data_IF_318112526476
#
_entry.id   IF_318112526476
#
_cell.length_a   1.000
_cell.length_b   1.000
_cell.length_c   1.000
_cell.angle_alpha   90.00
_cell.angle_beta   90.00
_cell.angle_gamma   90.00
#
_symmetry.space_group_name_H-M   'P 1'
#
loop_
_entity.id
_entity.type
_entity.pdbx_description
1 polymer ?
#
# COMPACT_ATOMS: atom_id res chain seq x y z
N UNK A 1 -23.43 5.13 -15.67
CA UNK A 1 -23.52 5.51 -14.37
C UNK A 1 -22.90 4.29 -13.25
N UNK A 2 -21.65 4.31 -12.59
CA UNK A 2 -21.10 3.33 -11.87
C UNK A 2 -21.74 3.70 -10.82
N UNK A 3 -22.92 3.26 -10.03
CA UNK A 3 -23.37 3.23 -9.02
C UNK A 3 -21.68 3.55 -7.76
N UNK A 4 -21.97 4.13 -6.93
CA UNK A 4 -21.15 4.20 -5.78
C UNK A 4 -21.35 3.06 -4.47
N UNK A 5 -20.49 1.99 -5.26
CA UNK A 5 -20.75 1.30 -3.80
C UNK A 5 -20.72 1.26 -2.31
N UNK A 6 -19.80 2.03 -1.91
CA UNK A 6 -19.63 2.58 -0.59
C UNK A 6 -18.96 3.76 -0.53
N UNK A 7 -19.36 5.25 0.29
CA UNK A 7 -18.50 6.14 0.69
C UNK A 7 -18.16 6.13 2.03
N UNK A 8 -18.23 5.59 2.85
CA UNK A 8 -17.62 5.21 4.21
C UNK A 8 -16.79 3.50 4.16
N UNK A 9 -16.51 3.26 5.69
CA UNK A 9 -16.21 1.68 5.63
C UNK A 9 -16.90 1.10 6.43
N UNK A 10 -17.72 1.38 7.01
CA UNK A 10 -19.43 0.50 7.09
C UNK A 10 -19.78 -0.13 6.23
N UNK A 11 -19.95 0.76 5.06
CA UNK A 11 -20.52 0.30 4.05
C UNK A 11 -19.25 -0.25 2.93
N UNK A 12 -18.51 -0.36 2.75
CA UNK A 12 -17.62 -1.28 2.44
C UNK A 12 -16.92 -2.64 2.92
N UNK A 13 -17.31 -2.89 4.49
CA UNK A 13 -17.41 -3.78 4.93
C UNK A 13 -18.74 -4.55 4.88
N UNK A 14 -20.27 -3.42 4.60
CA UNK A 14 -21.29 -4.52 4.24
C UNK A 14 -20.85 -4.89 2.83
N UNK A 15 -20.87 -4.28 1.58
CA UNK A 15 -20.62 -4.86 0.83
C UNK A 15 -19.19 -5.90 0.40
N UNK A 16 -18.47 -5.66 1.05
CA UNK A 16 -17.76 -7.09 1.17
C UNK A 16 -18.27 -8.13 1.63
N UNK A 17 -18.85 -8.08 2.58
CA UNK A 17 -20.41 -9.45 3.01
C UNK A 17 -20.90 -9.50 2.49
N UNK A 18 -21.84 -8.87 1.45
CA UNK A 18 -22.99 -8.93 0.14
C UNK A 18 -21.72 -9.62 -0.81
N UNK A 19 -20.54 -9.30 -1.21
CA UNK A 19 -19.78 -9.77 -1.87
C UNK A 19 -19.42 -11.91 -1.35
N UNK A 20 -19.14 -11.94 -0.76
CA UNK A 20 -19.14 -13.57 -0.06
C UNK A 20 -20.25 -13.97 0.04
N UNK A 21 -21.64 -13.24 0.25
CA UNK A 21 -22.90 -14.67 0.30
C UNK A 21 -23.49 -14.53 -1.06
N UNK A 22 -23.30 -13.61 -1.82
CA UNK A 22 -23.39 -13.96 -3.13
C UNK A 22 -22.72 -14.96 -3.68
N UNK A 23 -20.95 -14.88 -3.80
CA UNK A 23 -19.95 -15.86 -3.97
C UNK A 23 -20.69 -17.18 -3.83
N UNK A 24 -20.89 -17.00 -2.34
CA UNK A 24 -21.30 -18.89 -1.36
C UNK A 24 -22.57 -19.22 -2.51
N UNK A 25 -23.53 -18.09 -2.76
CA UNK A 25 -25.11 -18.45 -3.59
C UNK A 25 -24.32 -19.43 -5.10
N UNK A 26 -23.80 -18.40 -6.02
CA UNK A 26 -23.26 -19.16 -6.78
C UNK A 26 -22.38 -20.34 -7.04
N UNK A 27 -21.58 -20.93 -5.98
CA UNK A 27 -20.47 -21.40 -6.00
C UNK A 27 -21.87 -23.01 -5.66
N UNK A 28 -22.76 -22.53 -4.92
CA UNK A 28 -24.02 -23.66 -4.82
C UNK A 28 -24.82 -24.14 -5.96
N UNK A 29 -24.82 -22.74 -6.66
CA UNK A 29 -25.54 -23.48 -8.03
C UNK A 29 -24.25 -24.14 -9.40
N UNK A 30 -23.00 -24.46 -8.88
CA UNK A 30 -21.90 -25.20 -9.55
C UNK A 30 -21.28 -23.74 -10.44
N UNK A 31 -21.63 -22.16 -10.13
CA UNK A 31 -20.65 -21.06 -10.41
C UNK A 31 -19.18 -20.97 -9.84
N UNK A 32 -18.56 -21.92 -9.87
CA UNK A 32 -17.45 -21.48 -9.53
C UNK A 32 -16.59 -20.32 -10.28
N UNK A 33 -16.35 -20.06 -11.17
CA UNK A 33 -15.64 -19.16 -11.99
C UNK A 33 -15.58 -18.24 -10.95
N UNK A 34 -14.31 -16.94 -10.86
CA UNK A 34 -14.04 -15.98 -10.32
C UNK A 34 -15.41 -14.94 -10.80
N UNK A 35 -15.04 -13.55 -9.91
CA UNK A 35 -15.58 -12.29 -10.93
C UNK A 35 -14.86 -11.74 -11.48
N UNK A 36 -15.73 -11.40 -12.93
CA UNK A 36 -14.94 -10.70 -13.94
C UNK A 36 -14.13 -9.61 -13.26
N UNK A 37 -12.77 -8.88 -14.30
CA UNK A 37 -12.09 -7.54 -13.59
C UNK A 37 -13.22 -6.16 -13.59
N UNK A 38 -14.29 -6.21 -14.18
CA UNK A 38 -15.21 -4.93 -14.30
C UNK A 38 -15.27 -4.98 -12.87
N UNK A 39 -15.75 -6.22 -12.00
CA UNK A 39 -16.36 -6.23 -10.17
C UNK A 39 -15.24 -6.10 -9.68
N UNK A 40 -14.25 -6.63 -9.85
CA UNK A 40 -12.65 -6.23 -9.23
C UNK A 40 -12.30 -4.85 -9.12
N UNK A 41 -12.03 -4.35 -10.42
CA UNK A 41 -12.22 -2.77 -10.83
C UNK A 41 -13.05 -1.79 -9.60
N UNK A 42 -14.47 -2.33 -9.84
CA UNK A 42 -15.56 -1.56 -8.86
C UNK A 42 -15.60 -1.54 -6.97
N UNK A 43 -14.69 -2.97 -6.94
CA UNK A 43 -14.39 -3.18 -5.51
C UNK A 43 -13.41 -2.00 -5.12
N UNK A 44 -12.18 -2.49 -5.99
CA UNK A 44 -10.54 -1.36 -5.68
C UNK A 44 -11.25 0.13 -5.68
N UNK A 45 -12.30 0.53 -6.51
CA UNK A 45 -12.74 2.19 -6.76
C UNK A 45 -13.74 2.13 -5.17
N UNK A 46 -14.09 1.32 -4.55
CA UNK A 46 -15.34 1.75 -3.22
C UNK A 46 -14.06 1.69 -2.02
N UNK A 47 -13.43 0.42 -2.11
CA UNK A 47 -12.03 0.47 -1.18
C UNK A 47 -11.12 2.14 -1.29
N UNK A 48 -11.03 2.76 -2.18
CA UNK A 48 -10.61 3.95 -2.57
C UNK A 48 -11.52 4.96 -1.84
N UNK A 49 -12.38 4.93 -2.44
CA UNK A 49 -14.09 5.97 -1.69
C UNK A 49 -14.13 6.30 -0.20
N UNK A 50 -14.20 4.83 0.21
CA UNK A 50 -14.44 4.75 1.46
C UNK A 50 -13.28 4.67 2.57
N UNK A 51 -11.89 4.97 1.99
CA UNK A 51 -10.64 4.72 2.72
C UNK A 51 -10.81 3.48 3.57
N UNK A 52 -11.00 2.72 3.21
CA UNK A 52 -10.84 1.07 4.01
C UNK A 52 -9.47 -0.06 3.65
N UNK A 53 -8.72 0.25 3.94
CA UNK A 53 -7.55 -0.84 4.04
C UNK A 53 -7.72 -2.21 4.35
N UNK A 54 -8.13 -2.09 5.91
CA UNK A 54 -8.42 -3.56 6.72
C UNK A 54 -9.81 -4.24 5.60
N UNK A 55 -10.69 -3.64 5.30
CA UNK A 55 -11.81 -4.24 4.29
C UNK A 55 -10.72 -4.77 2.93
N UNK A 56 -9.70 -4.60 2.18
CA UNK A 56 -9.40 -4.53 1.39
C UNK A 56 -7.93 -5.69 1.84
N UNK A 57 -7.36 -5.69 2.93
CA UNK A 57 -6.37 -6.20 3.33
C UNK A 57 -7.50 -7.59 3.74
N UNK A 58 -8.74 -7.60 4.23
CA UNK A 58 -9.49 -9.09 4.39
C UNK A 58 -9.51 -9.76 2.92
N UNK A 59 -10.25 -8.70 2.01
CA UNK A 59 -10.47 -9.22 0.66
C UNK A 59 -8.82 -10.09 -0.07
N UNK A 60 -7.89 -9.52 0.21
CA UNK A 60 -6.80 -9.98 -0.34
C UNK A 60 -7.11 -11.49 0.66
N UNK A 61 -6.18 -11.74 1.60
CA UNK A 61 -6.65 -12.82 2.41
C UNK A 61 -7.67 -14.02 2.06
N UNK A 62 -8.72 -13.34 1.57
CA UNK A 62 -10.07 -14.47 1.25
C UNK A 62 -10.27 -14.44 -0.37
N UNK A 63 -9.23 -14.05 -0.39
CA UNK A 63 -9.44 -13.89 -2.27
C UNK A 63 -10.14 -14.75 -3.72
N UNK A 64 -9.53 -15.72 -3.10
CA UNK A 64 -10.01 -17.21 -3.87
C UNK A 64 -11.46 -17.88 -3.03
N UNK A 65 -12.04 -17.56 -2.09
CA UNK A 65 -13.03 -17.48 -1.35
C UNK A 65 -14.30 -16.23 -1.48
N UNK A 66 -13.62 -15.34 -1.79
CA UNK A 66 -14.48 -14.54 -2.66
C UNK A 66 -14.05 -14.44 -3.91
N UNK A 67 -13.66 -14.96 -4.62
CA UNK A 67 -13.33 -15.35 -6.26
C UNK A 67 -12.98 -13.42 -7.09
N UNK A 68 -12.69 -13.10 -5.53
CA UNK A 68 -11.99 -11.59 -5.94
C UNK A 68 -10.50 -11.78 -6.50
N UNK A 69 -10.72 -11.45 -7.97
CA UNK A 69 -8.61 -11.58 -8.67
C UNK A 69 -8.59 -10.02 -8.39
N UNK A 70 -7.84 -9.45 -7.49
CA UNK A 70 -7.53 -8.31 -7.51
C UNK A 70 -5.97 -8.25 -8.15
N UNK A 71 -5.80 -7.02 -9.27
CA UNK A 71 -4.64 -7.15 -10.23
C UNK A 71 -3.77 -6.15 -9.21
N UNK A 72 -2.46 -6.23 -9.73
CA UNK A 72 -1.05 -5.49 -9.39
C UNK A 72 -1.75 -4.18 -9.68
N UNK A 73 -1.59 -3.87 -10.81
CA UNK A 73 -2.29 -2.28 -11.53
C UNK A 73 -2.85 -1.91 -10.47
N UNK A 74 -4.37 -2.34 -9.98
CA UNK A 74 -5.48 -1.56 -9.19
C UNK A 74 -4.83 -1.21 -7.91
N UNK A 75 -3.92 -2.25 -7.22
CA UNK A 75 -3.45 -2.41 -5.95
C UNK A 75 -2.41 -1.23 -5.87
N UNK A 76 -1.23 -1.20 -6.99
CA UNK A 76 -0.26 0.18 -7.13
C UNK A 76 -1.09 1.24 -7.12
N UNK A 77 -2.34 1.43 -7.35
CA UNK A 77 -2.84 2.54 -7.75
C UNK A 77 -3.56 3.22 -6.24
N UNK A 78 -4.01 2.38 -5.55
CA UNK A 78 -4.23 2.33 -4.17
C UNK A 78 -3.19 3.04 -3.30
N UNK A 79 -2.19 2.12 -3.27
CA UNK A 79 -0.53 2.48 -2.71
C UNK A 79 -0.26 3.60 -3.13
N UNK A 80 -0.60 4.15 -4.35
CA UNK A 80 0.36 5.43 -4.58
C UNK A 80 -0.76 6.81 -4.08
N UNK A 81 -1.85 6.70 -4.11
CA UNK A 81 -2.98 7.28 -3.15
C UNK A 81 -2.96 7.30 -2.12
N UNK A 82 -2.79 6.43 -1.34
CA UNK A 82 -2.42 6.29 0.45
C UNK A 82 -0.81 7.18 0.31
N UNK A 83 0.53 7.10 -0.63
CA UNK A 83 1.63 7.30 -0.64
C UNK A 83 1.49 8.99 -1.13
N UNK A 84 1.19 9.38 -1.31
CA UNK A 84 0.50 11.36 -1.82
C UNK A 84 -0.07 11.64 -1.08
N UNK A 85 -0.74 10.70 0.26
CA UNK A 85 -1.67 11.20 1.26
C UNK A 85 -0.44 11.01 2.98
N UNK A 86 1.02 10.32 2.38
CA UNK A 86 1.42 10.23 3.43
C UNK A 86 0.86 8.62 4.52
N UNK A 87 0.05 8.24 4.23
CA UNK A 87 -0.61 7.33 4.98
C UNK A 87 0.34 5.79 4.58
N UNK A 88 1.39 5.91 5.22
CA UNK A 88 2.45 4.54 4.91
C UNK A 88 2.04 3.16 6.18
N UNK A 89 1.08 3.60 7.12
CA UNK A 89 0.37 2.54 7.37
C UNK A 89 -0.71 1.50 7.28
N UNK A 90 -1.08 2.66 6.18
CA UNK A 90 -2.55 1.98 5.72
C UNK A 90 -1.58 1.20 4.24
N UNK A 91 -0.18 1.73 3.79
CA UNK A 91 0.29 0.93 2.67
C UNK A 91 1.09 -0.29 3.59
N UNK A 92 1.59 -0.08 4.21
CA UNK A 92 2.49 -1.58 5.02
C UNK A 92 1.32 -2.47 5.46
N UNK A 93 0.40 -2.30 5.58
CA UNK A 93 -1.02 -3.49 5.85
C UNK A 93 -1.76 -3.92 4.92
N UNK A 94 -1.74 -3.09 3.88
CA UNK A 94 -2.16 -4.08 2.31
C UNK A 94 -1.07 -3.99 1.27
N UNK A 95 0.18 -4.62 1.85
CA UNK A 95 1.99 -4.38 1.72
C UNK A 95 1.66 -6.49 2.15
N UNK A 96 1.40 -6.33 3.32
CA UNK A 96 1.41 -7.26 3.65
C UNK A 96 0.49 -8.58 3.53
N UNK A 97 -0.34 -8.04 2.98
CA UNK A 97 -1.63 -8.70 2.36
C UNK A 97 -1.37 -9.43 0.83
N UNK A 98 -0.74 -8.75 0.64
CA UNK A 98 -0.49 -8.46 -1.19
C UNK A 98 -0.45 -9.91 -1.55
N UNK A 99 0.56 -10.67 -0.63
CA UNK A 99 1.05 -12.06 -1.35
C UNK A 99 -0.13 -13.02 -1.41
N UNK A 100 -0.71 -12.99 0.15
CA UNK A 100 -1.86 -13.45 0.42
C UNK A 100 -2.98 -13.81 -0.29
N UNK A 101 -3.13 -12.80 -1.39
CA UNK A 101 -4.20 -12.62 -2.34
C UNK A 101 -3.65 -13.15 -3.48
N UNK A 102 -2.61 -13.90 -3.79
CA UNK A 102 -1.82 -13.89 -5.01
C UNK A 102 -1.12 -12.80 -5.74
N UNK A 103 -0.91 -11.77 -5.11
CA UNK A 103 -0.37 -10.39 -5.93
C UNK A 103 1.04 -10.34 -5.46
N UNK A 104 1.87 -10.92 -6.29
CA UNK A 104 3.70 -10.62 -6.11
C UNK A 104 3.51 -9.42 -5.91
N UNK A 105 4.78 -8.73 -5.18
CA UNK A 105 5.46 -7.40 -5.02
C UNK A 105 6.17 -7.49 -6.10
N UNK A 106 6.93 -6.44 -7.16
CA UNK A 106 7.54 -5.89 -7.84
C UNK A 106 7.96 -4.85 -8.08
N UNK A 107 9.11 -4.35 -8.92
CA UNK A 107 9.59 -2.82 -8.84
C UNK A 107 9.01 -2.04 -8.39
N UNK A 108 7.95 -1.95 -8.83
CA UNK A 108 6.96 -0.71 -8.73
C UNK A 108 6.39 -0.61 -7.24
N UNK A 109 5.48 -1.69 -7.21
CA UNK A 109 5.68 -1.83 -5.36
C UNK A 109 6.84 -1.31 -4.64
N UNK A 110 8.23 -1.89 -4.74
CA UNK A 110 8.86 -1.43 -3.87
C UNK A 110 9.47 0.11 -4.38
N UNK A 111 9.28 0.71 -5.80
CA UNK A 111 9.54 1.92 -5.80
C UNK A 111 8.34 2.89 -4.93
N UNK A 112 6.93 2.40 -5.01
CA UNK A 112 6.15 3.33 -3.98
C UNK A 112 6.46 3.08 -3.00
N UNK A 113 6.79 1.91 -2.36
CA UNK A 113 6.61 1.90 -0.69
C UNK A 113 8.21 2.80 -0.03
N UNK A 114 9.25 2.67 -0.97
CA UNK A 114 10.42 3.74 -0.74
C UNK A 114 10.22 5.11 -1.22
N UNK A 115 9.63 5.23 -1.86
CA UNK A 115 9.26 7.20 -2.15
C UNK A 115 8.29 7.62 -0.74
N UNK A 116 7.16 6.68 -0.84
CA UNK A 116 6.55 7.02 0.55
C UNK A 116 6.97 7.28 1.92
N UNK A 117 8.12 6.33 1.90
CA UNK A 117 9.69 6.46 3.09
C UNK A 117 10.22 7.83 2.75
N UNK A 118 10.75 7.47 2.05
CA UNK A 118 11.99 9.08 1.88
C UNK A 118 11.03 10.04 1.75
N UNK A 119 9.62 10.51 1.05
CA UNK A 119 9.03 11.51 1.36
C UNK A 119 8.49 12.13 2.75
N UNK A 120 8.20 10.92 3.65
CA UNK A 120 7.73 10.87 5.05
C UNK A 120 9.11 11.17 6.07
N UNK A 121 10.39 11.20 5.74
CA UNK A 121 11.58 11.18 5.94
C UNK A 121 12.01 10.43 6.70
N UNK A 122 11.12 9.10 7.03
CA UNK A 122 11.28 7.78 7.16
C UNK A 122 12.73 7.16 6.49
N UNK A 123 13.69 7.20 6.51
CA UNK A 123 14.92 6.74 5.39
C UNK A 123 15.06 5.22 6.17
N UNK A 124 15.25 4.75 7.77
CA UNK A 124 15.47 3.53 8.04
C UNK A 124 14.49 2.53 7.47
N UNK A 125 13.39 3.21 7.06
CA UNK A 125 11.94 2.27 6.46
C UNK A 125 12.75 2.11 5.09
N UNK A 126 12.67 3.31 4.58
CA UNK A 126 12.95 3.24 3.01
C UNK A 126 13.89 2.36 2.56
N UNK A 127 15.56 2.13 3.50
CA UNK A 127 16.03 1.22 3.77
C UNK A 127 15.82 -0.46 3.53
N UNK A 128 14.90 -0.43 4.71
CA UNK A 128 14.61 -1.53 5.05
C UNK A 128 13.84 -2.17 3.57
N UNK A 129 12.74 -1.38 3.37
CA UNK A 129 12.23 -1.70 2.35
C UNK A 129 13.23 -2.34 1.54
N UNK A 130 13.91 -1.71 0.57
CA UNK A 130 14.91 -1.97 -0.70
C UNK A 130 15.63 -2.52 -0.34
N UNK A 131 16.10 -3.48 1.13
CA UNK A 131 17.02 -4.38 1.51
C UNK A 131 15.52 -5.96 1.77
N UNK A 132 14.51 -5.73 1.95
CA UNK A 132 13.52 -6.62 1.66
C UNK A 132 13.06 -6.77 0.30
N UNK A 133 12.79 -5.96 -0.32
CA UNK A 133 12.47 -6.22 -1.72
C UNK A 133 13.87 -6.85 -2.35
N UNK A 134 15.18 -6.68 -2.30
CA UNK A 134 16.23 -7.15 -2.93
C UNK A 134 16.52 -8.53 -2.29
N UNK A 135 16.12 -8.92 -1.38
CA UNK A 135 16.24 -10.08 -0.67
C UNK A 135 15.13 -11.14 -1.53
N UNK A 136 13.87 -10.76 -2.44
CA UNK A 136 12.89 -11.42 -2.93
C UNK A 136 13.48 -11.11 -3.94
N UNK A 137 14.66 -11.14 -4.67
CA UNK A 137 14.79 -10.80 -5.75
C UNK A 137 14.44 -9.48 -6.56
N UNK A 138 13.12 -8.92 -6.24
CA UNK A 138 13.08 -7.48 -7.05
C UNK A 138 13.96 -6.39 -6.92
N UNK A 139 14.19 -6.23 -8.57
CA UNK A 139 15.22 -5.49 -8.86
C UNK A 139 14.76 -3.68 -7.97
N UNK A 140 15.45 -3.13 -7.56
CA UNK A 140 15.27 -1.71 -7.44
C UNK A 140 15.84 -0.86 -8.49
N UNK A 141 14.98 -0.09 -9.19
CA UNK A 141 14.58 1.00 -10.24
C UNK A 141 15.96 2.02 -10.13
N UNK A 142 16.47 2.67 -10.77
CA UNK A 142 17.67 3.75 -10.57
C UNK A 142 16.91 5.26 -10.31
N UNK A 143 15.69 5.26 -10.13
CA UNK A 143 14.72 6.08 -9.66
C UNK A 143 14.95 6.04 -7.57
N UNK A 144 14.19 4.65 -7.80
CA UNK A 144 14.43 4.31 -6.24
C UNK A 144 15.36 4.72 -5.91
N UNK A 145 16.43 4.19 -6.46
CA UNK A 145 17.85 4.28 -6.28
C UNK A 145 18.36 6.03 -5.91
N UNK A 146 18.08 6.85 -6.37
CA UNK A 146 18.18 8.40 -6.26
C UNK A 146 17.24 9.01 -5.34
N UNK A 147 16.02 8.46 -5.27
CA UNK A 147 15.44 8.95 -4.13
C UNK A 147 16.16 8.57 -2.66
N UNK A 148 16.16 7.32 -2.37
CA UNK A 148 17.25 6.60 -1.67
C UNK A 148 18.33 7.56 -1.27
N UNK A 149 19.28 7.83 -1.86
CA UNK A 149 20.43 8.99 -1.45
C UNK A 149 20.14 10.30 -1.47
N UNK A 150 18.91 10.88 -2.26
CA UNK A 150 18.37 12.26 -1.41
C UNK A 150 17.86 12.20 -0.55
N UNK A 151 17.01 10.91 0.42
CA UNK A 151 16.67 10.68 1.73
C UNK A 151 17.93 11.07 2.58
N UNK A 152 19.13 10.28 2.24
CA UNK A 152 20.11 10.37 3.05
C UNK A 152 21.27 11.38 3.35
N UNK A 153 21.07 12.58 1.91
CA UNK A 153 21.64 13.33 1.59
C UNK A 153 21.15 14.59 2.85
N UNK A 154 19.72 14.67 2.77
CA UNK A 154 18.71 15.35 3.66
C UNK A 154 18.78 14.76 4.93
N UNK A 155 18.68 13.59 5.96
CA UNK A 155 19.03 13.39 6.81
C UNK A 155 20.42 13.75 7.81
N UNK A 156 21.39 13.74 6.75
CA UNK A 156 23.19 14.00 7.09
C UNK A 156 22.80 15.72 7.52
N UNK A 157 22.13 16.52 6.64
CA UNK A 157 22.09 18.05 6.65
C UNK A 157 21.48 17.99 7.79
N UNK A 158 20.25 17.38 8.18
CA UNK A 158 19.58 17.86 9.46
C UNK A 158 20.27 17.61 10.64
N UNK A 159 20.72 16.64 10.73
CA UNK A 159 21.80 16.05 11.41
C UNK A 159 22.91 16.71 12.11
N UNK A 160 23.49 17.92 11.03
CA UNK A 160 24.80 18.70 11.24
C UNK A 160 23.89 20.29 11.68
N UNK A 161 23.01 20.03 10.88
CA UNK A 161 21.91 21.46 11.31
C UNK A 161 21.94 21.59 13.14
N UNK A 162 21.30 20.13 13.23
CA UNK A 162 21.06 19.65 14.81
C UNK A 162 22.55 19.72 15.78
N UNK A 163 23.14 19.57 15.56
CA UNK A 163 24.65 19.22 16.01
C UNK A 163 25.19 21.00 15.90
N UNK A 164 24.86 21.77 14.73
CA UNK A 164 25.87 23.37 15.07
C UNK A 164 25.07 23.32 16.27
N UNK A 165 23.36 23.72 16.19
CA UNK A 165 22.75 24.83 16.95
C UNK A 165 22.63 24.12 18.60
N UNK A 166 22.80 22.69 18.72
CA UNK A 166 23.30 22.53 20.01
C UNK A 166 24.47 22.67 20.49
N UNK A 167 25.59 22.72 19.58
CA UNK A 167 26.96 23.38 19.94
C UNK A 167 27.00 24.90 20.16
N UNK A 168 25.95 25.96 19.37
CA UNK A 168 25.64 27.38 19.69
C UNK A 168 24.74 27.42 20.88
N UNK A 169 23.60 26.56 21.38
CA UNK A 169 23.59 26.74 22.77
C UNK A 169 24.62 26.33 23.71
N UNK A 170 25.14 25.21 23.95
CA UNK A 170 25.77 24.70 24.80
C UNK A 170 27.19 26.31 25.12
N UNK A 171 27.37 27.19 23.93
CA UNK A 171 27.91 28.20 24.23
C UNK A 171 27.68 29.44 24.44
N UNK A 172 26.30 29.45 24.58
CA UNK A 172 26.07 30.18 25.06
C UNK A 172 25.20 30.32 26.45
N UNK A 173 25.30 29.50 26.86
CA UNK A 173 25.37 28.58 28.51
C UNK A 173 26.57 29.29 29.19
N UNK A 174 27.54 28.85 28.62
CA UNK A 174 28.85 28.80 29.28
C UNK A 174 29.70 30.31 29.39
#
# INVERSE_FOLDING_TARGET
>A
MICKLASSPSEARIALNAFAAVRASLVRQGKVAPYDERLAAAFTNMIRAADSPDVLVEALRRASELGLLLSATRLHELLRHWGELGELAKIEEVLAAMPLGGVPYNHVTAYIVIRTAVNLGAQDKAEYYAAAMMQRQIRITPSAARLMELGRQRQRQREQEQAAAAAAAAAADA
#
